data_IF_510804387289
#
_entry.id   IF_510804387289
#
_cell.length_a   1.000
_cell.length_b   1.000
_cell.length_c   1.000
_cell.angle_alpha   90.00
_cell.angle_beta   90.00
_cell.angle_gamma   90.00
#
_symmetry.space_group_name_H-M   'P 1'
#
loop_
_entity.id
_entity.type
_entity.pdbx_description
1 polymer ?
#
# COMPACT_ATOMS: atom_id res chain seq x y z
N UNK A 1 -13.04 -61.07 12.79
CA UNK A 1 -11.82 -60.77 14.18
C UNK A 1 -11.96 -59.21 14.28
N UNK A 2 -12.44 -59.54 15.59
CA UNK A 2 -12.91 -57.73 16.65
C UNK A 2 -11.27 -58.06 17.60
N UNK A 3 -10.44 -56.83 17.14
CA UNK A 3 -9.28 -56.62 18.17
C UNK A 3 -9.82 -56.17 19.31
N UNK A 4 -9.35 -57.38 20.34
CA UNK A 4 -9.52 -57.21 21.59
C UNK A 4 -9.18 -56.17 22.16
N UNK A 5 -9.51 -55.33 22.73
CA UNK A 5 -8.84 -53.96 23.55
C UNK A 5 -10.03 -52.53 23.14
N UNK A 6 -11.02 -52.43 22.16
CA UNK A 6 -11.46 -51.55 21.95
C UNK A 6 -12.57 -50.62 23.23
N UNK A 7 -12.01 -49.74 23.87
CA UNK A 7 -13.19 -48.72 24.77
C UNK A 7 -14.48 -48.50 24.20
N UNK A 8 -15.29 -49.30 24.09
CA UNK A 8 -16.53 -48.61 23.59
C UNK A 8 -17.35 -47.76 24.59
N UNK A 9 -17.58 -46.59 24.35
CA UNK A 9 -17.77 -45.65 24.92
C UNK A 9 -19.73 -45.28 24.69
N UNK A 10 -20.29 -45.21 24.95
CA UNK A 10 -22.09 -45.33 25.16
C UNK A 10 -21.64 -43.96 25.42
N UNK A 11 -21.87 -43.10 24.36
CA UNK A 11 -22.83 -41.35 24.12
C UNK A 11 -23.86 -41.72 24.20
N UNK A 12 -25.17 -40.73 24.39
CA UNK A 12 -26.20 -40.67 24.14
C UNK A 12 -26.05 -39.66 22.15
N UNK A 13 -27.01 -40.14 22.07
CA UNK A 13 -26.54 -39.99 20.09
C UNK A 13 -27.05 -38.22 20.05
N UNK A 14 -27.84 -38.28 20.93
CA UNK A 14 -28.60 -36.57 21.11
C UNK A 14 -26.94 -35.98 21.32
N UNK A 15 -26.41 -35.89 22.33
CA UNK A 15 -25.17 -35.48 22.54
C UNK A 15 -23.84 -35.17 22.05
N UNK A 16 -23.43 -36.31 20.81
CA UNK A 16 -22.38 -36.24 19.95
C UNK A 16 -22.99 -35.75 18.23
N UNK A 17 -24.54 -35.81 18.26
CA UNK A 17 -25.27 -34.89 17.01
C UNK A 17 -24.89 -33.76 17.18
N UNK A 18 -25.01 -33.36 18.41
CA UNK A 18 -24.75 -31.35 19.24
C UNK A 18 -23.36 -31.22 18.80
N UNK A 19 -22.51 -32.07 18.98
CA UNK A 19 -20.92 -32.25 19.13
C UNK A 19 -20.59 -32.00 17.40
N UNK A 20 -21.34 -32.80 17.01
CA UNK A 20 -20.58 -32.96 15.94
C UNK A 20 -21.26 -32.36 14.74
N UNK A 21 -22.11 -31.11 15.01
CA UNK A 21 -22.85 -30.03 13.97
C UNK A 21 -22.11 -28.93 14.76
N UNK A 22 -21.59 -28.60 16.03
CA UNK A 22 -21.31 -27.80 16.25
C UNK A 22 -19.83 -27.60 15.83
N UNK A 23 -18.54 -29.00 15.72
CA UNK A 23 -18.08 -28.99 15.42
C UNK A 23 -17.37 -28.95 14.05
N UNK A 24 -18.74 -29.06 12.79
CA UNK A 24 -18.73 -29.05 11.48
C UNK A 24 -19.18 -27.69 11.40
N UNK A 25 -20.17 -27.02 11.69
CA UNK A 25 -20.56 -25.56 11.90
C UNK A 25 -19.10 -24.68 11.84
N UNK A 26 -18.42 -24.63 13.59
CA UNK A 26 -17.06 -24.26 13.15
C UNK A 26 -16.08 -24.60 11.70
N UNK A 27 -15.90 -25.73 11.68
CA UNK A 27 -14.91 -26.44 10.27
C UNK A 27 -15.53 -24.66 9.34
N UNK A 28 -16.88 -24.93 8.97
CA UNK A 28 -17.30 -24.32 7.64
C UNK A 28 -17.15 -22.93 7.99
N UNK A 29 -17.61 -22.05 9.23
CA UNK A 29 -17.00 -20.90 9.51
C UNK A 29 -15.62 -20.67 9.19
N UNK A 30 -14.50 -21.32 10.08
CA UNK A 30 -13.09 -21.53 9.79
C UNK A 30 -12.77 -21.00 7.87
N UNK A 31 -13.69 -22.83 7.58
CA UNK A 31 -13.26 -22.61 6.11
C UNK A 31 -13.14 -21.92 5.27
N UNK A 32 -14.44 -21.26 5.73
CA UNK A 32 -15.57 -20.22 4.66
C UNK A 32 -15.77 -18.87 4.72
N UNK A 33 -15.80 -18.53 6.03
CA UNK A 33 -16.61 -17.31 6.45
C UNK A 33 -15.15 -16.41 6.83
N UNK A 34 -14.09 -16.73 7.49
CA UNK A 34 -12.99 -15.77 7.37
C UNK A 34 -11.81 -16.34 6.87
N UNK A 35 -11.93 -15.62 5.69
CA UNK A 35 -10.31 -15.48 5.01
C UNK A 35 -9.44 -14.79 6.02
N UNK A 36 -8.44 -15.56 5.73
CA UNK A 36 -7.20 -15.57 6.54
C UNK A 36 -6.66 -13.42 6.23
N UNK A 37 -6.52 -13.15 6.98
CA UNK A 37 -6.63 -11.71 7.20
C UNK A 37 -5.04 -10.96 6.01
N UNK A 38 -4.62 -12.73 6.10
CA UNK A 38 -3.21 -12.55 5.17
C UNK A 38 -3.97 -12.34 3.76
N UNK A 39 -4.52 -13.05 3.36
CA UNK A 39 -5.07 -12.98 2.28
C UNK A 39 -6.58 -11.81 1.30
N UNK A 40 -6.14 -11.03 2.28
CA UNK A 40 -6.93 -9.59 2.16
C UNK A 40 -6.02 -8.77 1.48
N UNK A 41 -4.58 -8.78 1.54
CA UNK A 41 -3.20 -7.84 1.22
C UNK A 41 -2.79 -8.26 -0.18
N UNK A 42 -2.65 -7.49 -0.95
CA UNK A 42 -1.82 -7.56 -2.27
C UNK A 42 -0.31 -7.93 -1.90
N UNK A 43 0.55 -8.28 -3.09
CA UNK A 43 1.48 -8.80 -2.71
C UNK A 43 3.10 -7.29 -2.23
N UNK A 44 2.21 -5.90 -2.62
CA UNK A 44 2.74 -4.84 -2.67
C UNK A 44 2.57 -4.40 -1.07
N UNK A 45 0.97 -4.40 -0.23
CA UNK A 45 1.08 -4.16 0.92
C UNK A 45 1.78 -4.79 1.86
N UNK A 46 2.42 -6.33 2.13
CA UNK A 46 3.02 -7.06 2.23
C UNK A 46 4.55 -6.37 2.02
N UNK A 47 5.00 -5.96 1.09
CA UNK A 47 6.00 -5.61 1.57
C UNK A 47 6.50 -4.78 1.97
N UNK A 48 5.62 -3.49 1.90
CA UNK A 48 5.67 -2.08 2.56
C UNK A 48 5.39 -2.24 3.72
N UNK A 49 4.55 -3.79 4.51
CA UNK A 49 4.42 -3.94 5.76
C UNK A 49 6.17 -4.64 6.50
N UNK A 50 6.68 -5.33 5.87
CA UNK A 50 7.89 -6.03 6.41
C UNK A 50 9.28 -4.75 5.68
N UNK A 51 9.24 -3.62 5.15
CA UNK A 51 9.84 -2.69 5.18
C UNK A 51 9.99 -1.87 6.10
N UNK A 52 8.24 -1.68 6.96
CA UNK A 52 8.08 -0.81 7.82
C UNK A 52 8.65 -1.22 9.24
N UNK A 53 8.72 -2.84 8.87
CA UNK A 53 9.23 -3.86 10.13
C UNK A 53 10.84 -3.70 10.02
N UNK A 54 11.28 -3.85 9.19
CA UNK A 54 12.77 -4.09 8.99
C UNK A 54 13.42 -2.36 9.83
N UNK A 55 12.60 -1.37 9.59
CA UNK A 55 12.73 0.12 9.75
C UNK A 55 12.30 0.85 10.88
N UNK A 56 12.21 -0.76 11.97
CA UNK A 56 11.59 -0.60 13.61
C UNK A 56 10.61 0.94 13.41
N UNK A 57 9.58 0.76 12.28
CA UNK A 57 8.79 1.68 12.10
C UNK A 57 7.19 1.34 12.71
N UNK A 58 7.41 0.90 14.42
CA UNK A 58 6.05 0.39 15.30
C UNK A 58 5.08 1.88 14.99
N UNK A 59 3.86 1.28 15.21
CA UNK A 59 3.01 2.43 15.70
C UNK A 59 3.05 3.55 16.96
N UNK A 60 3.92 3.22 17.72
CA UNK A 60 4.61 4.13 19.00
C UNK A 60 5.44 5.02 17.91
N UNK A 61 6.06 5.10 16.87
CA UNK A 61 7.44 6.08 16.39
C UNK A 61 6.53 7.22 15.85
N UNK A 62 7.38 8.58 15.83
CA UNK A 62 7.38 9.28 15.06
C UNK A 62 6.63 9.45 13.75
N UNK A 63 5.59 10.33 13.42
CA UNK A 63 4.97 9.94 12.23
C UNK A 63 6.09 10.27 10.60
N UNK A 64 6.08 9.29 9.68
CA UNK A 64 6.78 9.24 8.77
C UNK A 64 6.69 9.50 7.15
N UNK A 65 6.34 10.24 6.33
CA UNK A 65 5.37 9.71 5.33
C UNK A 65 5.68 8.66 4.14
N UNK A 66 4.55 8.65 4.28
CA UNK A 66 4.58 7.02 3.29
C UNK A 66 5.56 7.04 2.39
N UNK A 67 5.57 8.13 1.23
CA UNK A 67 6.87 8.26 0.12
C UNK A 67 8.43 7.82 0.15
N UNK A 68 9.03 7.83 1.96
CA UNK A 68 10.18 7.49 2.73
C UNK A 68 9.73 6.22 2.46
N UNK A 69 8.82 4.92 3.18
CA UNK A 69 8.97 3.85 2.93
C UNK A 69 8.54 3.37 1.56
N UNK A 70 7.56 4.13 0.67
CA UNK A 70 7.72 3.50 -0.50
C UNK A 70 8.79 3.25 -1.01
N UNK A 71 9.60 4.51 -1.13
CA UNK A 71 11.11 4.76 -1.81
C UNK A 71 12.21 3.57 -1.10
N UNK A 72 11.96 3.09 0.04
CA UNK A 72 12.92 2.44 0.36
C UNK A 72 12.47 0.75 0.21
N UNK A 73 11.20 0.42 0.03
CA UNK A 73 10.25 -0.30 -0.53
C UNK A 73 10.51 -1.21 -1.81
N UNK A 74 10.49 0.21 -3.02
CA UNK A 74 10.81 0.20 -4.61
C UNK A 74 11.78 0.83 -4.66
N UNK A 75 13.06 0.46 -4.50
CA UNK A 75 14.24 0.92 -5.51
C UNK A 75 14.69 0.43 -6.90
N UNK A 76 14.57 1.50 -7.64
CA UNK A 76 14.87 1.26 -9.10
C UNK A 76 16.36 0.46 -9.17
N UNK A 77 16.79 -0.14 -10.18
CA UNK A 77 17.83 -1.00 -10.22
C UNK A 77 17.99 -2.13 -8.97
N UNK A 78 17.65 -2.06 -8.18
CA UNK A 78 17.31 -3.42 -7.12
C UNK A 78 17.54 -5.05 -8.00
N UNK A 79 18.81 -5.57 -7.76
CA UNK A 79 19.00 -6.92 -8.26
C UNK A 79 17.93 -8.13 -7.70
N UNK A 80 17.87 -8.51 -9.19
CA UNK A 80 17.16 -10.01 -8.37
C UNK A 80 17.78 -11.55 -8.83
N UNK A 81 18.24 -11.66 -8.06
CA UNK A 81 18.52 -13.49 -8.86
C UNK A 81 17.52 -13.86 -8.99
N UNK A 82 17.91 -14.11 -10.52
CA UNK A 82 17.09 -15.30 -11.45
C UNK A 82 18.05 -16.53 -12.13
N UNK A 83 17.46 -17.35 -12.81
CA UNK A 83 18.00 -18.06 -13.42
C UNK A 83 18.87 -17.81 -14.43
N UNK A 84 19.25 -16.87 -14.94
CA UNK A 84 20.09 -16.17 -16.04
C UNK A 84 21.12 -15.12 -15.28
N UNK A 85 21.62 -14.85 -13.53
CA UNK A 85 21.99 -14.05 -12.77
C UNK A 85 21.33 -12.91 -12.16
N UNK A 86 22.16 -11.87 -11.93
CA UNK A 86 21.14 -10.76 -11.36
C UNK A 86 20.82 -9.65 -12.19
N UNK A 87 19.77 -10.02 -12.33
CA UNK A 87 18.45 -8.85 -13.37
C UNK A 87 18.03 -8.03 -12.74
N UNK A 88 18.22 -6.26 -12.92
CA UNK A 88 17.39 -5.56 -12.39
C UNK A 88 15.95 -5.44 -12.52
N UNK A 89 15.58 -5.29 -11.01
CA UNK A 89 13.62 -5.66 -11.36
C UNK A 89 12.93 -4.96 -12.03
N UNK A 90 13.66 -4.25 -13.31
CA UNK A 90 12.62 -3.64 -14.50
C UNK A 90 12.82 -3.87 -14.96
N UNK A 91 13.54 -5.14 -15.40
CA UNK A 91 14.06 -6.16 -16.60
C UNK A 91 13.03 -7.35 -16.66
N UNK A 92 13.20 -7.74 -15.08
CA UNK A 92 12.24 -9.24 -14.61
C UNK A 92 10.79 -9.22 -15.99
N UNK A 93 10.50 -10.26 -16.04
CA UNK A 93 9.42 -10.50 -17.04
C UNK A 93 8.40 -11.23 -16.19
N UNK A 94 7.54 -11.43 -16.18
CA UNK A 94 6.47 -12.33 -15.79
C UNK A 94 6.63 -14.11 -16.50
N UNK A 95 6.80 -14.99 -15.69
CA UNK A 95 7.14 -15.63 -16.09
C UNK A 95 8.87 -15.96 -15.95
N UNK A 96 9.90 -15.48 -15.26
CA UNK A 96 11.17 -15.65 -14.83
C UNK A 96 10.98 -16.63 -13.57
N UNK A 97 12.11 -17.22 -13.85
CA UNK A 97 12.53 -18.46 -12.25
C UNK A 97 13.29 -16.74 -11.62
N UNK A 98 12.71 -16.58 -10.10
CA UNK A 98 13.43 -15.91 -9.43
C UNK A 98 13.51 -16.91 -7.74
N UNK A 99 14.85 -16.66 -7.70
CA UNK A 99 15.55 -17.30 -6.17
C UNK A 99 15.34 -16.21 -5.56
N UNK A 100 14.37 -17.05 -4.27
CA UNK A 100 14.01 -16.08 -2.90
C UNK A 100 14.70 -17.26 -1.70
N UNK A 101 14.35 -16.82 -1.01
CA UNK A 101 14.86 -17.32 0.87
C UNK A 101 14.22 -18.74 0.67
N UNK A 102 13.24 -19.07 0.36
CA UNK A 102 12.50 -20.29 0.13
C UNK A 102 12.50 -21.14 -0.72
N UNK A 103 13.77 -20.43 -1.65
CA UNK A 103 13.65 -21.24 -3.07
C UNK A 103 13.08 -21.15 -4.33
N UNK A 104 13.35 -21.94 -5.25
CA UNK A 104 12.70 -21.00 -6.92
C UNK A 104 11.57 -20.51 -6.77
N UNK A 105 11.34 -19.42 -7.17
CA UNK A 105 9.49 -19.54 -7.75
C UNK A 105 9.22 -18.39 -9.05
N UNK A 106 8.32 -19.06 -9.50
CA UNK A 106 8.02 -18.13 -10.63
C UNK A 106 7.23 -17.26 -10.75
N UNK A 107 7.57 -15.65 -11.40
CA UNK A 107 7.13 -14.46 -11.44
C UNK A 107 5.92 -14.79 -12.05
N UNK A 108 4.60 -14.41 -10.93
CA UNK A 108 3.13 -14.55 -11.47
C UNK A 108 2.56 -13.14 -12.20
N UNK A 109 3.10 -11.91 -11.77
CA UNK A 109 2.84 -10.62 -12.27
C UNK A 109 3.95 -9.99 -11.86
N UNK A 110 3.90 -8.66 -12.77
CA UNK A 110 4.87 -7.69 -12.89
C UNK A 110 3.62 -6.46 -12.52
N UNK A 111 3.99 -5.93 -11.54
CA UNK A 111 3.37 -4.31 -11.20
C UNK A 111 4.65 -2.86 -11.63
N UNK A 112 4.28 -2.39 -12.30
CA UNK A 112 5.05 -0.93 -13.00
C UNK A 112 3.65 0.41 -12.53
N UNK A 113 4.08 1.07 -11.78
CA UNK A 113 3.26 2.73 -11.52
C UNK A 113 3.45 3.54 -12.60
N UNK A 114 1.96 3.49 -13.40
CA UNK A 114 1.93 4.37 -14.46
C UNK A 114 2.66 5.75 -14.32
N UNK A 115 3.29 6.52 -15.10
CA UNK A 115 3.70 8.01 -15.08
C UNK A 115 2.51 8.90 -14.60
N UNK A 116 1.95 9.75 -13.83
CA UNK A 116 1.41 10.08 -13.03
C UNK A 116 1.80 11.48 -13.27
N UNK A 117 0.79 11.88 -14.72
CA UNK A 117 0.41 13.51 -14.81
C UNK A 117 0.29 14.53 -13.47
N UNK A 118 0.94 15.05 -13.65
CA UNK A 118 1.04 16.61 -12.43
C UNK A 118 0.76 17.30 -13.11
N UNK A 119 -0.12 18.34 -12.30
CA UNK A 119 -0.36 19.81 -12.31
C UNK A 119 0.74 20.61 -11.45
N UNK A 120 1.71 21.47 -12.24
CA UNK A 120 1.74 22.82 -11.80
C UNK A 120 0.82 24.03 -11.65
N UNK A 121 0.54 24.50 -10.16
CA UNK A 121 -0.20 25.05 -10.07
C UNK A 121 0.65 26.29 -9.51
N UNK A 122 0.62 27.49 -10.35
CA UNK A 122 1.39 28.76 -9.63
C UNK A 122 0.52 29.51 -9.09
N UNK A 123 0.76 30.64 -8.07
CA UNK A 123 -0.16 31.24 -7.36
C UNK A 123 1.10 32.77 -7.98
N UNK A 124 0.17 34.46 -8.16
CA UNK A 124 0.54 35.31 -8.51
C UNK A 124 1.78 36.14 -7.52
N UNK A 125 1.97 35.40 -6.38
CA UNK A 125 2.86 35.46 -5.44
C UNK A 125 4.30 34.37 -5.24
N UNK A 126 4.53 34.14 -6.76
CA UNK A 126 5.48 32.79 -6.63
C UNK A 126 5.40 31.49 -6.43
N UNK A 127 4.57 31.32 -5.39
CA UNK A 127 4.26 30.01 -5.21
C UNK A 127 3.71 29.12 -5.97
N UNK A 128 4.09 28.34 -6.06
CA UNK A 128 3.75 26.98 -6.72
C UNK A 128 3.76 25.76 -5.69
N UNK A 129 2.96 24.96 -5.99
CA UNK A 129 2.53 23.51 -5.68
C UNK A 129 1.81 22.81 -6.85
N UNK A 130 2.82 21.31 -6.93
CA UNK A 130 2.46 20.54 -7.63
C UNK A 130 1.52 19.06 -7.22
N UNK A 131 0.69 18.87 -7.79
CA UNK A 131 -0.46 18.20 -7.48
C UNK A 131 -0.77 17.35 -8.07
N UNK A 132 -1.93 16.26 -8.20
CA UNK A 132 -2.71 15.28 -8.81
C UNK A 132 -3.45 16.26 -9.79
N UNK A 133 -4.25 15.79 -11.14
CA UNK A 133 -4.97 16.47 -11.62
C UNK A 133 -6.24 16.38 -11.00
N UNK A 134 -7.33 15.13 -9.93
CA UNK A 134 -7.89 14.84 -9.07
C UNK A 134 -7.91 15.57 -7.88
N UNK A 135 -6.58 15.86 -7.36
CA UNK A 135 -6.79 16.47 -6.19
C UNK A 135 -7.87 17.45 -5.85
N UNK A 136 -8.75 17.66 -4.65
CA UNK A 136 -9.33 18.72 -4.56
C UNK A 136 -8.83 20.00 -3.53
N UNK A 137 -8.47 21.05 -4.75
CA UNK A 137 -7.93 22.45 -3.62
C UNK A 137 -9.00 23.45 -3.35
N UNK A 138 -9.33 24.39 -1.83
CA UNK A 138 -10.12 24.65 -1.60
C UNK A 138 -9.98 26.17 -2.41
N UNK A 139 -11.25 26.15 -3.08
CA UNK A 139 -11.31 27.76 -4.08
C UNK A 139 -12.29 28.65 -3.09
N UNK A 140 -12.23 30.21 -3.36
CA UNK A 140 -12.95 31.18 -2.86
C UNK A 140 -13.89 31.29 -4.19
N UNK A 141 -14.86 31.17 -4.48
CA UNK A 141 -16.02 31.88 -5.43
C UNK A 141 -16.61 33.19 -5.35
N UNK A 142 -17.17 33.88 -6.36
CA UNK A 142 -17.37 35.27 -6.55
C UNK A 142 -18.05 35.66 -5.32
N UNK A 143 -19.30 34.57 -4.28
CA UNK A 143 -20.10 34.99 -3.92
C UNK A 143 -19.52 35.08 -2.79
N UNK A 144 -17.64 34.92 -2.27
CA UNK A 144 -16.93 34.67 -0.87
C UNK A 144 -17.49 33.44 0.00
N UNK A 145 -17.84 32.38 -0.85
CA UNK A 145 -18.19 30.88 -0.62
C UNK A 145 -16.66 30.01 -0.82
N UNK A 146 -16.47 29.21 0.35
CA UNK A 146 -15.57 28.24 0.07
C UNK A 146 -15.75 26.75 -0.81
N UNK A 147 -15.32 26.85 -1.88
CA UNK A 147 -15.88 25.80 -2.64
C UNK A 147 -14.19 24.29 -2.59
N UNK A 148 -14.80 23.41 -2.88
CA UNK A 148 -13.97 22.44 -3.16
C UNK A 148 -13.80 22.30 -5.04
N UNK A 149 -12.98 22.15 -5.37
CA UNK A 149 -12.49 21.72 -7.00
C UNK A 149 -11.21 21.09 -7.27
N UNK A 150 -11.67 20.44 -7.99
CA UNK A 150 -10.79 19.89 -8.76
C UNK A 150 -9.27 20.45 -9.17
N UNK A 151 -8.09 20.16 -9.16
CA UNK A 151 -7.00 20.74 -10.14
C UNK A 151 -6.98 21.45 -10.95
N UNK A 152 -7.32 20.13 -11.96
CA UNK A 152 -7.55 20.05 -13.19
C UNK A 152 -8.93 21.24 -14.03
N UNK A 153 -9.57 21.63 -12.96
CA UNK A 153 -10.79 22.64 -13.32
C UNK A 153 -10.44 23.95 -12.69
N UNK A 154 -9.05 23.96 -12.21
CA UNK A 154 -9.00 25.61 -11.75
C UNK A 154 -8.52 26.10 -13.17
N UNK A 155 -9.25 27.68 -12.96
CA UNK A 155 -8.78 28.17 -14.26
C UNK A 155 -7.87 29.76 -13.47
N UNK A 156 -6.96 30.21 -14.51
CA UNK A 156 -6.55 31.31 -14.42
C UNK A 156 -7.41 32.45 -13.70
N UNK A 157 -7.18 33.47 -12.56
CA UNK A 157 -8.15 33.93 -11.78
C UNK A 157 -9.07 33.42 -10.69
N UNK A 158 -8.73 32.19 -10.62
CA UNK A 158 -9.57 31.50 -9.34
C UNK A 158 -8.96 31.70 -7.79
N UNK A 159 -9.16 31.99 -6.90
CA UNK A 159 -8.93 32.53 -5.31
C UNK A 159 -8.35 31.34 -4.62
N UNK A 160 -7.08 30.94 -4.81
CA UNK A 160 -6.76 29.51 -3.64
C UNK A 160 -6.62 29.70 -2.40
N UNK A 161 -7.55 29.00 -1.12
CA UNK A 161 -6.83 29.75 0.27
C UNK A 161 -6.08 28.14 0.32
N UNK A 162 -4.97 29.42 0.69
CA UNK A 162 -3.66 28.78 1.32
C UNK A 162 -3.82 29.10 3.14
N UNK A 163 -2.86 28.23 3.57
CA UNK A 163 -3.42 27.96 4.71
C UNK A 163 -1.78 28.95 5.25
N UNK A 164 -1.93 30.46 5.89
CA UNK A 164 -0.87 31.35 5.92
C UNK A 164 0.15 30.39 7.13
N UNK A 165 0.31 29.53 7.67
CA UNK A 165 1.09 28.94 8.59
C UNK A 165 2.39 28.11 7.54
N UNK A 166 2.94 29.34 7.29
CA UNK A 166 4.78 29.00 7.14
C UNK A 166 5.43 29.25 8.35
N UNK A 167 6.18 28.30 8.64
CA UNK A 167 7.08 28.15 9.52
C UNK A 167 8.55 29.33 9.38
N UNK A 168 8.88 30.67 10.28
CA UNK A 168 9.53 31.31 9.82
C UNK A 168 10.55 31.17 9.00
N UNK A 169 11.05 31.14 7.53
CA UNK A 169 11.62 30.82 6.92
C UNK A 169 13.13 32.13 7.30
N UNK A 170 13.82 31.47 8.22
CA UNK A 170 14.75 32.26 8.55
C UNK A 170 16.13 32.54 7.37
N UNK A 171 16.37 31.99 6.65
CA UNK A 171 17.03 31.97 5.40
C UNK A 171 16.26 32.03 4.01
N UNK A 172 16.61 32.72 3.07
CA UNK A 172 16.08 32.80 1.63
C UNK A 172 17.57 32.16 0.69
N UNK A 173 16.82 30.83 0.17
CA UNK A 173 17.27 29.71 -0.39
C UNK A 173 17.68 30.69 -1.57
N UNK A 174 19.21 30.64 -1.53
CA UNK A 174 19.85 31.12 -3.33
C UNK A 174 19.71 30.00 -4.47
N UNK A 175 18.59 30.79 -5.51
CA UNK A 175 18.81 29.55 -6.78
C UNK A 175 19.81 29.35 -7.20
N UNK A 176 20.34 28.19 -7.30
CA UNK A 176 20.94 27.92 -8.10
C UNK A 176 20.53 27.35 -9.92
N UNK A 177 20.93 28.23 -11.01
CA UNK A 177 20.57 28.21 -12.56
C UNK A 177 21.60 26.95 -12.94
N UNK A 178 20.99 25.79 -13.53
CA UNK A 178 21.86 25.06 -14.13
C UNK A 178 21.38 25.78 -15.84
N UNK A 179 22.04 25.68 -16.59
CA UNK A 179 22.36 26.04 -17.55
C UNK A 179 21.71 24.28 -18.45
#
# INVERSE_FOLDING_TARGET
MYARGERVISVYIEEEMKDSYISYAMSVIVGRALPDIRDGLKPVHRRILYTMHELNLRHNQPYKKSARIVGDCFVKDTMILTEEGLVSIQDVKRGDVVYTQRGCGRVSELYVMPPKELLRIELDNGTYNTVKPLQKIKVLNSDFKLEWKEANRLKSGDYIVVKSCYPDIKRKAKLQKTH
#
